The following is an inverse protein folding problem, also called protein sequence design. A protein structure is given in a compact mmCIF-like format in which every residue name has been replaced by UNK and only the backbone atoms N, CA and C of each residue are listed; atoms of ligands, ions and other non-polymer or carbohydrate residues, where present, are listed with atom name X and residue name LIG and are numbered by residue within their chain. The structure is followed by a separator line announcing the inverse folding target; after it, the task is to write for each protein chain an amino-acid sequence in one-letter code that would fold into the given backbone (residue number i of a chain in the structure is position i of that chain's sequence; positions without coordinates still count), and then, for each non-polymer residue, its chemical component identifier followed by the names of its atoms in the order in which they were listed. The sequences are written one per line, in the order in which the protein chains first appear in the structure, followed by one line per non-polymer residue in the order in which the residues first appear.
data_IF_658648528946
#
_entry.id   IF_658648528946
#
_cell.length_a   1.000
_cell.length_b   1.000
_cell.length_c   1.000
_cell.angle_alpha   90.00
_cell.angle_beta   90.00
_cell.angle_gamma   90.00
#
_symmetry.space_group_name_H-M   'P 1'
#
loop_
_entity.id
_entity.type
_entity.pdbx_description
1 polymer ?
#
# COMPACT_ATOMS: atom_id res chain seq x y z
N UNK A 1 -64.82 39.13 -15.92
CA UNK A 1 -63.93 39.52 -17.15
C UNK A 1 -62.80 39.53 -16.94
N UNK A 2 -62.36 38.39 -17.09
CA UNK A 2 -60.45 37.46 -17.17
C UNK A 2 -59.60 38.90 -17.45
N UNK A 3 -58.67 38.44 -16.53
CA UNK A 3 -57.33 38.69 -17.15
C UNK A 3 -56.33 38.09 -16.43
N UNK A 4 -55.84 37.47 -16.95
CA UNK A 4 -54.76 36.22 -16.40
C UNK A 4 -52.98 36.81 -16.17
N UNK A 5 -52.49 36.95 -15.00
CA UNK A 5 -51.15 36.97 -14.72
C UNK A 5 -50.11 35.56 -14.74
N UNK A 6 -49.74 35.48 -16.09
CA UNK A 6 -48.86 33.60 -15.97
C UNK A 6 -47.62 33.93 -14.91
N UNK A 7 -47.16 32.72 -14.64
CA UNK A 7 -46.16 32.80 -13.90
C UNK A 7 -44.77 33.06 -14.58
N UNK A 8 -43.60 33.31 -14.42
CA UNK A 8 -42.55 33.39 -14.72
C UNK A 8 -41.63 33.19 -13.57
N UNK A 9 -41.42 31.63 -13.20
CA UNK A 9 -40.22 31.55 -12.77
C UNK A 9 -39.65 30.66 -13.31
N UNK A 10 -38.88 30.27 -14.11
CA UNK A 10 -38.08 29.18 -14.97
C UNK A 10 -36.98 28.75 -13.63
N UNK A 11 -37.40 27.60 -12.86
CA UNK A 11 -36.22 27.11 -12.43
C UNK A 11 -35.22 26.19 -13.25
N UNK A 12 -34.30 26.96 -13.42
CA UNK A 12 -33.27 26.38 -13.67
C UNK A 12 -32.25 25.36 -12.90
N UNK A 13 -32.67 24.41 -13.17
CA UNK A 13 -31.73 23.16 -12.83
C UNK A 13 -30.30 23.67 -12.69
N UNK A 14 -29.72 23.67 -11.61
CA UNK A 14 -27.87 23.70 -11.75
C UNK A 14 -27.71 22.77 -13.01
N UNK A 15 -26.84 23.12 -13.60
CA UNK A 15 -26.51 22.64 -15.43
C UNK A 15 -25.25 20.92 -14.52
N UNK A 16 -25.85 20.00 -16.15
CA UNK A 16 -25.21 18.65 -15.28
C UNK A 16 -23.46 18.69 -15.42
N UNK A 17 -22.94 19.91 -15.47
CA UNK A 17 -21.53 19.55 -15.16
C UNK A 17 -21.55 19.17 -13.85
N UNK A 18 -21.74 19.86 -13.02
CA UNK A 18 -21.06 19.22 -11.37
C UNK A 18 -21.72 17.72 -11.65
N UNK A 19 -22.75 16.98 -12.03
CA UNK A 19 -22.89 15.47 -12.52
C UNK A 19 -22.13 14.89 -13.04
N UNK A 20 -21.48 15.67 -14.13
CA UNK A 20 -20.66 14.77 -15.49
C UNK A 20 -19.23 14.40 -14.74
N UNK A 21 -18.86 15.96 -13.23
CA UNK A 21 -17.70 16.33 -12.77
C UNK A 21 -17.28 14.70 -11.95
N UNK A 22 -18.75 14.86 -10.79
CA UNK A 22 -18.66 13.81 -9.50
C UNK A 22 -18.79 12.01 -10.89
N UNK A 23 -19.58 12.21 -11.55
CA UNK A 23 -19.18 11.07 -12.57
C UNK A 23 -18.06 10.44 -13.43
N UNK A 24 -16.99 11.24 -13.93
CA UNK A 24 -16.20 10.94 -13.83
C UNK A 24 -15.31 11.04 -13.05
N UNK A 25 -14.91 11.82 -11.55
CA UNK A 25 -14.27 11.11 -10.52
C UNK A 25 -14.56 9.83 -9.58
N UNK A 26 -15.74 9.71 -9.74
CA UNK A 26 -16.38 8.22 -9.40
C UNK A 26 -15.89 6.90 -10.33
N UNK A 27 -15.80 7.48 -11.13
CA UNK A 27 -15.91 6.46 -13.38
C UNK A 27 -14.03 6.45 -12.62
N UNK A 28 -13.36 7.47 -12.78
CA UNK A 28 -11.78 7.54 -12.45
C UNK A 28 -11.31 6.32 -11.15
N UNK A 29 -12.53 6.59 -9.76
CA UNK A 29 -11.87 5.92 -8.66
C UNK A 29 -12.18 4.42 -9.08
N UNK A 30 -13.43 4.36 -10.00
CA UNK A 30 -13.87 2.91 -10.08
C UNK A 30 -12.86 2.06 -11.26
N UNK A 31 -12.34 2.36 -12.25
CA UNK A 31 -11.15 2.13 -12.71
C UNK A 31 -10.12 1.76 -12.40
N UNK A 32 -9.74 2.19 -10.96
CA UNK A 32 -8.56 2.15 -10.27
C UNK A 32 -8.64 0.72 -9.73
N UNK A 33 -9.99 0.30 -9.45
CA UNK A 33 -9.65 -0.82 -8.37
C UNK A 33 -9.76 -2.04 -9.16
N UNK A 34 -9.04 -3.03 -9.27
CA UNK A 34 -8.84 -4.08 -9.82
C UNK A 34 -9.91 -5.13 -9.80
N UNK A 35 -9.78 -6.55 -10.29
CA UNK A 35 -11.49 -7.37 -9.21
C UNK A 35 -11.03 -7.75 -8.57
N UNK A 36 -9.66 -8.30 -7.85
CA UNK A 36 -8.87 -8.36 -6.71
C UNK A 36 -9.08 -7.54 -5.61
N UNK A 37 -9.25 -6.22 -6.01
CA UNK A 37 -9.52 -5.16 -4.83
C UNK A 37 -11.24 -5.02 -4.50
N UNK A 38 -11.77 -5.35 -5.75
CA UNK A 38 -13.42 -5.57 -5.47
C UNK A 38 -14.14 -6.66 -5.21
N UNK A 39 -13.03 -7.51 -5.04
CA UNK A 39 -13.42 -8.95 -4.69
C UNK A 39 -12.92 -8.84 -2.86
N UNK A 40 -12.47 -8.05 -2.50
CA UNK A 40 -11.77 -8.08 -1.12
C UNK A 40 -12.96 -7.23 -0.29
N UNK A 41 -13.05 -6.06 -1.18
CA UNK A 41 -14.13 -5.06 -0.15
C UNK A 41 -15.44 -5.60 -0.29
N UNK A 42 -16.36 -6.23 -1.55
CA UNK A 42 -17.54 -6.85 -1.32
C UNK A 42 -17.61 -8.05 -0.70
N UNK A 43 -16.34 -9.24 -0.76
CA UNK A 43 -17.20 -10.36 -0.73
C UNK A 43 -17.53 -10.76 0.61
N UNK A 44 -18.46 -11.53 0.86
CA UNK A 44 -19.23 -11.61 1.70
C UNK A 44 -18.72 -12.75 3.02
N UNK A 45 -18.10 -12.35 4.18
CA UNK A 45 -17.59 -13.46 5.64
C UNK A 45 -18.36 -14.31 5.63
N UNK A 46 -18.22 -15.53 5.68
CA UNK A 46 -18.47 -17.05 5.53
C UNK A 46 -19.00 -17.11 7.45
N UNK A 47 -20.18 -17.70 7.43
CA UNK A 47 -20.66 -17.35 8.53
C UNK A 47 -20.55 -19.40 9.23
N UNK A 48 -20.65 -19.65 10.28
CA UNK A 48 -21.05 -20.97 10.50
C UNK A 48 -22.57 -21.23 11.23
N UNK A 49 -22.14 -22.65 11.44
CA UNK A 49 -23.83 -23.39 11.64
C UNK A 49 -24.78 -22.40 12.54
N UNK A 50 -23.95 -21.70 13.65
CA UNK A 50 -24.60 -21.09 14.74
C UNK A 50 -24.68 -18.97 14.45
N UNK A 51 -24.48 -19.15 13.06
CA UNK A 51 -24.43 -17.99 12.46
C UNK A 51 -23.47 -17.09 12.68
N UNK A 52 -21.74 -16.81 13.60
CA UNK A 52 -21.22 -17.03 13.88
C UNK A 52 -20.33 -16.42 12.48
N UNK A 53 -19.62 -15.16 12.27
CA UNK A 53 -19.10 -14.50 11.23
C UNK A 53 -17.23 -15.60 10.91
N UNK A 54 -16.75 -16.23 10.51
CA UNK A 54 -15.91 -16.78 10.55
C UNK A 54 -14.68 -15.85 10.95
N UNK A 55 -14.22 -15.37 11.62
CA UNK A 55 -13.13 -14.05 11.71
C UNK A 55 -12.06 -14.65 13.23
N UNK A 56 -11.23 -14.94 12.98
CA UNK A 56 -10.49 -15.69 14.18
C UNK A 56 -8.86 -14.45 14.58
N UNK A 57 -8.94 -14.22 15.73
CA UNK A 57 -7.51 -13.54 16.37
C UNK A 57 -6.46 -14.49 16.14
N UNK A 58 -5.37 -14.01 15.42
CA UNK A 58 -4.19 -14.25 15.31
C UNK A 58 -3.64 -14.02 16.91
N UNK A 59 -2.78 -14.71 17.54
CA UNK A 59 -2.14 -14.69 18.74
C UNK A 59 -0.76 -14.67 18.65
N UNK A 60 0.11 -13.59 19.34
CA UNK A 60 1.56 -13.63 19.31
C UNK A 60 2.04 -11.90 19.00
N UNK A 61 1.13 -11.62 17.84
CA UNK A 61 2.09 -9.89 18.07
C UNK A 61 1.29 -9.20 18.68
N UNK A 62 1.91 -7.66 18.79
CA UNK A 62 1.65 -6.50 19.36
C UNK A 62 0.33 -5.93 19.13
N UNK A 63 0.38 -6.13 17.78
CA UNK A 63 -0.99 -5.45 16.95
C UNK A 63 -2.08 -7.00 17.15
N UNK A 64 -3.61 -6.06 17.14
CA UNK A 64 -4.44 -7.21 16.80
C UNK A 64 -4.73 -7.39 14.90
N UNK A 65 -4.25 -8.71 15.20
CA UNK A 65 -4.81 -9.27 13.88
C UNK A 65 -5.60 -10.98 13.63
N UNK A 66 -6.54 -10.31 12.70
CA UNK A 66 -7.91 -11.32 12.09
C UNK A 66 -7.41 -12.26 10.85
N UNK A 67 -7.75 -13.48 10.88
CA UNK A 67 -7.76 -14.54 9.90
C UNK A 67 -9.64 -14.16 9.45
N UNK A 68 -10.02 -14.03 8.54
CA UNK A 68 -11.06 -13.78 7.78
C UNK A 68 -11.46 -15.10 6.72
N UNK A 69 -12.29 -15.70 6.42
CA UNK A 69 -12.74 -17.21 5.64
C UNK A 69 -13.97 -16.27 5.36
N UNK A 70 -14.11 -16.40 4.00
CA UNK A 70 -14.94 -15.62 2.70
C UNK A 70 -15.71 -16.71 2.39
N UNK A 71 -17.06 -16.67 1.91
CA UNK A 71 -18.05 -17.46 1.23
C UNK A 71 -17.61 -18.24 -0.24
N UNK A 72 -16.96 -17.49 -1.13
CA UNK A 72 -16.00 -18.32 -1.69
C UNK A 72 -14.94 -19.10 -1.41
N UNK A 73 -14.45 -19.00 -0.40
CA UNK A 73 -13.47 -20.37 0.17
C UNK A 73 -12.19 -19.39 0.01
N UNK A 74 -12.20 -17.88 0.15
CA UNK A 74 -10.82 -17.19 0.26
C UNK A 74 -10.40 -16.60 1.74
N UNK A 75 -9.01 -16.59 1.69
CA UNK A 75 -8.84 -15.96 3.12
C UNK A 75 -8.03 -14.57 2.80
N UNK A 76 -8.47 -13.96 4.00
CA UNK A 76 -7.93 -12.72 3.87
C UNK A 76 -7.54 -12.34 5.26
N UNK A 77 -6.62 -11.37 5.95
CA UNK A 77 -5.97 -10.76 6.96
C UNK A 77 -6.22 -9.59 7.48
N UNK A 78 -7.32 -9.14 8.46
CA UNK A 78 -7.78 -7.91 8.54
C UNK A 78 -7.12 -7.40 10.12
N UNK A 79 -6.82 -6.31 9.93
CA UNK A 79 -5.95 -5.43 11.08
C UNK A 79 -6.70 -4.33 11.33
N UNK A 80 -7.50 -4.16 12.35
CA UNK A 80 -8.14 -2.80 12.47
C UNK A 80 -7.81 -2.06 13.60
N UNK A 81 -8.05 -0.92 12.52
CA UNK A 81 -7.23 0.47 13.31
C UNK A 81 -7.02 0.27 15.03
N UNK A 82 -8.21 0.30 15.70
CA UNK A 82 -8.43 -0.07 17.10
C UNK A 82 -7.28 -1.19 18.22
N UNK A 83 -7.09 -2.10 17.32
CA UNK A 83 -6.28 -3.05 16.97
C UNK A 83 -4.54 -2.75 17.49
N UNK A 84 -4.32 -1.55 17.01
CA UNK A 84 -2.65 -0.85 16.48
C UNK A 84 -2.27 -0.09 18.00
N UNK A 85 -1.49 -1.14 18.60
CA UNK A 85 -0.68 -0.67 20.03
C UNK A 85 0.04 0.80 19.54
N UNK A 86 0.04 1.22 18.70
CA UNK A 86 0.84 2.82 17.93
C UNK A 86 -0.09 3.73 17.51
N UNK A 87 -1.28 3.80 17.85
CA UNK A 87 -2.44 5.41 17.25
C UNK A 87 -2.10 6.28 18.26
N UNK A 88 -1.75 6.23 19.71
CA UNK A 88 -1.52 7.19 20.64
C UNK A 88 0.09 7.83 20.00
N UNK A 89 0.48 7.44 19.26
CA UNK A 89 2.06 8.19 18.79
C UNK A 89 2.24 8.53 17.68
N UNK A 90 1.18 7.92 16.36
CA UNK A 90 1.45 8.92 15.05
C UNK A 90 -0.22 9.50 14.91
N UNK A 91 0.21 10.13 13.84
CA UNK A 91 -1.43 10.76 13.47
C UNK A 91 -1.94 9.87 12.43
N UNK A 92 -1.18 9.33 11.92
CA UNK A 92 -1.87 7.88 10.44
C UNK A 92 -1.86 6.57 11.12
N UNK A 93 -2.72 5.96 10.67
CA UNK A 93 -3.14 4.23 11.05
C UNK A 93 -2.28 3.89 10.11
N UNK A 94 -1.64 2.88 10.62
CA UNK A 94 -1.05 1.87 10.01
C UNK A 94 -1.97 0.81 9.05
N UNK A 95 -3.15 0.63 9.35
CA UNK A 95 -4.12 0.53 8.31
C UNK A 95 -4.28 1.50 7.13
N UNK A 96 -4.00 2.57 7.23
CA UNK A 96 -3.73 3.37 5.91
C UNK A 96 -2.13 3.16 5.19
N UNK A 97 -1.69 2.83 6.01
CA UNK A 97 0.06 2.75 5.26
C UNK A 97 -0.06 1.45 4.82
N UNK A 98 -0.43 0.02 4.96
CA UNK A 98 -0.91 -1.06 4.25
C UNK A 98 -1.07 -0.80 3.17
N UNK A 99 -2.02 -0.17 3.32
CA UNK A 99 -3.08 0.32 2.04
C UNK A 99 -2.00 1.34 1.01
N UNK A 100 -1.57 2.00 1.31
CA UNK A 100 -0.78 3.00 0.45
C UNK A 100 0.40 1.84 0.01
N UNK A 101 1.31 1.40 1.00
CA UNK A 101 2.27 0.43 0.39
C UNK A 101 1.88 -0.32 -1.04
N UNK A 102 0.27 -1.05 -0.55
CA UNK A 102 0.42 -1.68 -1.63
C UNK A 102 -0.06 -1.03 -3.23
N UNK A 103 -0.21 0.22 -2.80
CA UNK A 103 -0.74 1.09 -4.20
C UNK A 103 0.79 1.66 -4.79
N UNK A 104 1.43 1.67 -3.73
CA UNK A 104 3.06 2.14 -4.90
C UNK A 104 3.04 0.60 -5.44
N UNK A 105 3.71 -0.37 -4.97
CA UNK A 105 3.24 -1.84 -5.68
C UNK A 105 2.94 -2.02 -6.52
N UNK A 106 1.71 -1.98 -6.27
CA UNK A 106 0.60 -1.95 -7.75
C UNK A 106 1.01 -0.77 -8.74
N UNK A 107 1.41 0.37 -8.28
CA UNK A 107 1.56 1.36 -9.78
C UNK A 107 2.75 1.22 -10.33
N UNK A 108 3.84 0.98 -9.26
CA UNK A 108 4.83 0.29 -10.11
C UNK A 108 5.25 -0.78 -10.73
N UNK A 109 4.15 -1.82 -10.46
CA UNK A 109 4.23 -2.94 -11.02
C UNK A 109 5.31 -4.45 -10.52
N UNK A 110 5.30 -3.94 -8.81
CA UNK A 110 6.08 -4.61 -8.36
C UNK A 110 5.83 -6.27 -8.00
N UNK A 111 4.23 -6.20 -7.60
CA UNK A 111 3.67 -7.68 -7.87
C UNK A 111 4.43 -8.37 -6.17
N UNK A 112 4.72 -7.52 -5.58
CA UNK A 112 5.48 -8.16 -3.99
C UNK A 112 4.17 -8.09 -2.97
N UNK A 113 3.45 -6.78 -3.13
CA UNK A 113 2.38 -7.21 -1.59
C UNK A 113 1.19 -7.20 -1.99
N UNK A 114 0.77 -8.17 -1.42
CA UNK A 114 -0.71 -9.50 -1.55
C UNK A 114 -1.68 -7.98 -1.51
N UNK A 115 -2.94 -7.99 -2.56
CA UNK A 115 -3.94 -6.86 -2.85
C UNK A 115 -4.32 -6.37 -1.32
N UNK A 116 -4.16 -5.39 -0.96
CA UNK A 116 -4.55 -4.85 0.46
C UNK A 116 -5.69 -4.33 0.17
N UNK A 117 -6.86 -3.35 0.75
CA UNK A 117 -7.84 -2.77 0.14
C UNK A 117 -8.24 -2.38 2.03
N UNK A 118 -8.81 -1.27 2.25
CA UNK A 118 -9.41 -0.63 3.43
C UNK A 118 -10.99 -1.05 3.68
N UNK A 119 -11.05 -1.76 4.63
CA UNK A 119 -12.65 -2.27 5.24
C UNK A 119 -13.31 -2.25 6.08
N UNK A 120 -14.28 -1.34 6.48
CA UNK A 120 -15.22 -1.75 7.64
C UNK A 120 -15.64 -3.19 7.66
N UNK A 121 -15.12 -4.20 9.38
CA UNK A 121 -15.78 -5.54 9.45
C UNK A 121 -16.05 -5.33 10.86
N UNK A 122 -17.83 -5.69 10.98
CA UNK A 122 -18.30 -5.27 12.51
C UNK A 122 -18.02 -3.90 13.12
N UNK A 123 -18.00 -3.01 12.69
CA UNK A 123 -17.96 -1.59 12.67
C UNK A 123 -16.43 -1.49 13.18
N UNK A 124 -15.66 -2.03 13.02
CA UNK A 124 -14.26 -2.01 12.82
C UNK A 124 -13.11 -1.45 11.60
N UNK A 125 -12.65 0.03 11.25
CA UNK A 125 -12.01 0.08 9.97
C UNK A 125 -10.49 -0.45 10.42
N UNK A 126 -10.24 -1.21 9.15
CA UNK A 126 -8.78 -1.31 9.10
C UNK A 126 -8.39 -1.74 7.43
N UNK A 127 -6.88 -2.40 7.68
CA UNK A 127 -6.73 -3.00 6.47
C UNK A 127 -7.02 -4.39 6.22
N UNK A 128 -7.18 -4.95 5.01
CA UNK A 128 -7.74 -6.49 4.64
C UNK A 128 -6.99 -6.41 3.66
N UNK A 129 -5.92 -7.30 3.70
CA UNK A 129 -4.93 -8.18 3.01
C UNK A 129 -5.26 -9.18 2.44
N UNK A 130 -5.08 -9.99 1.13
CA UNK A 130 -4.99 -11.08 0.88
C UNK A 130 -4.18 -12.22 1.45
N UNK A 131 -4.90 -13.34 1.83
CA UNK A 131 -3.80 -14.61 2.55
C UNK A 131 -3.27 -14.91 1.28
N UNK A 132 -2.28 -15.26 1.19
CA UNK A 132 -1.61 -16.13 0.17
C UNK A 132 -1.13 -17.48 0.90
N UNK A 133 -1.84 -18.88 0.02
CA UNK A 133 -1.84 -19.96 0.83
C UNK A 133 -0.19 -20.52 0.05
N UNK A 134 -0.17 -21.31 0.93
CA UNK A 134 1.14 -22.50 0.55
C UNK A 134 2.46 -21.83 0.42
N UNK A 135 2.71 -21.06 0.95
CA UNK A 135 3.51 -20.12 1.82
C UNK A 135 4.46 -20.15 2.82
N UNK A 136 5.51 -20.23 3.16
CA UNK A 136 6.30 -19.94 3.87
C UNK A 136 6.83 -18.73 4.19
N UNK A 137 7.67 -18.44 5.84
CA UNK A 137 8.41 -17.36 6.01
C UNK A 137 9.51 -17.45 5.02
N UNK A 138 10.19 -16.42 4.51
CA UNK A 138 11.92 -16.26 3.92
C UNK A 138 13.06 -16.82 5.13
N UNK A 139 13.79 -17.84 4.46
CA UNK A 139 14.78 -18.55 5.31
C UNK A 139 15.97 -17.78 4.85
N UNK A 140 15.89 -16.84 3.75
CA UNK A 140 17.24 -16.01 3.44
C UNK A 140 18.15 -16.77 2.15
N UNK A 141 17.30 -17.61 1.66
CA UNK A 141 18.26 -18.32 0.18
C UNK A 141 17.82 -17.61 -0.65
N UNK A 142 17.30 -16.66 -0.73
CA UNK A 142 17.11 -15.70 -2.05
C UNK A 142 18.80 -15.00 -2.25
N UNK A 143 19.29 -15.07 -3.80
CA UNK A 143 20.21 -14.16 -4.20
C UNK A 143 19.36 -12.81 -4.26
N UNK A 144 20.71 -11.62 -4.24
CA UNK A 144 20.28 -10.66 -4.06
C UNK A 144 19.98 -9.74 -5.16
N UNK A 145 19.61 -10.65 -6.25
CA UNK A 145 19.04 -9.59 -7.19
C UNK A 145 17.80 -9.85 -7.95
N UNK A 146 16.94 -10.90 -7.00
CA UNK A 146 15.98 -11.50 -6.85
C UNK A 146 14.94 -10.60 -5.89
N UNK A 147 16.32 -9.83 -4.85
CA UNK A 147 15.52 -8.79 -3.73
C UNK A 147 15.37 -7.18 -4.32
N UNK A 148 15.53 -7.35 -5.32
CA UNK A 148 16.20 -5.95 -6.08
C UNK A 148 14.50 -5.26 -6.04
N UNK A 149 13.73 -5.78 -6.37
CA UNK A 149 12.30 -5.15 -6.80
C UNK A 149 12.06 -5.11 -5.35
N UNK A 150 12.06 -5.37 -3.92
CA UNK A 150 11.76 -5.80 -2.38
C UNK A 150 12.39 -4.33 -2.41
N UNK A 151 13.53 -4.29 -3.04
CA UNK A 151 14.76 -3.33 -2.04
C UNK A 151 14.16 -1.87 -2.78
N UNK A 152 13.86 -1.71 -3.42
CA UNK A 152 13.39 -0.30 -4.46
C UNK A 152 11.53 -0.12 -3.54
N UNK A 153 11.53 -1.19 -3.59
CA UNK A 153 9.79 -0.75 -2.86
C UNK A 153 9.85 -0.63 -1.39
N UNK A 154 10.85 -1.26 -1.01
CA UNK A 154 10.88 -0.69 0.65
C UNK A 154 11.79 0.13 1.09
N UNK A 155 12.78 1.02 0.03
CA UNK A 155 13.49 2.13 -0.14
C UNK A 155 11.92 3.67 -0.62
N UNK A 156 11.46 2.94 -1.36
CA UNK A 156 10.11 4.04 -1.92
C UNK A 156 9.18 4.19 -0.80
N UNK A 157 8.55 3.48 -0.22
CA UNK A 157 7.92 3.38 0.81
C UNK A 157 8.11 3.98 1.95
N UNK A 158 9.68 4.04 2.32
CA UNK A 158 10.49 3.77 3.60
C UNK A 158 10.22 3.34 4.85
N UNK A 159 9.89 1.53 4.21
CA UNK A 159 9.66 0.43 5.39
C UNK A 159 10.98 0.73 6.56
N UNK A 160 10.61 0.39 7.61
CA UNK A 160 11.38 0.88 9.06
C UNK A 160 11.52 -0.67 9.65
N UNK A 161 10.68 -1.51 8.83
CA UNK A 161 10.47 -3.25 9.92
C UNK A 161 10.35 -4.49 8.79
N UNK A 162 11.21 -3.72 7.84
CA UNK A 162 11.37 -5.26 7.11
C UNK A 162 12.53 -6.25 7.38
N UNK A 163 12.18 -7.58 7.64
CA UNK A 163 12.91 -8.77 8.06
C UNK A 163 12.60 -9.69 7.79
N UNK A 164 13.02 -11.10 7.55
CA UNK A 164 12.41 -12.53 7.14
C UNK A 164 11.20 -12.42 7.47
N UNK A 165 10.57 -12.29 8.69
CA UNK A 165 9.40 -13.07 9.23
C UNK A 165 7.87 -12.06 8.50
N UNK A 166 8.51 -10.74 8.04
CA UNK A 166 7.44 -10.22 6.67
C UNK A 166 7.61 -10.72 5.88
N UNK A 167 8.42 -11.51 5.25
CA UNK A 167 8.99 -11.69 3.70
C UNK A 167 7.63 -13.43 3.49
N UNK A 168 7.16 -13.92 2.70
CA UNK A 168 6.41 -15.16 2.71
C UNK A 168 7.29 -15.83 1.65
N UNK A 169 7.52 -16.89 0.93
CA UNK A 169 8.21 -17.07 -0.06
C UNK A 169 6.83 -18.85 -0.50
N UNK A 170 6.92 -18.88 -1.58
CA UNK A 170 6.02 -20.03 -1.91
C UNK A 170 6.81 -21.71 -1.69
N UNK A 171 6.23 -22.05 -0.94
CA UNK A 171 6.76 -23.48 -0.45
C UNK A 171 7.55 -24.35 -1.48
N UNK A 172 7.23 -23.94 -2.56
CA UNK A 172 7.28 -25.41 -3.99
C UNK A 172 8.56 -24.89 -4.84
N UNK A 173 8.68 -23.63 -5.02
CA UNK A 173 10.11 -22.64 -5.39
C UNK A 173 10.98 -22.16 -4.68
N UNK A 174 10.49 -21.21 -3.57
CA UNK A 174 11.28 -20.13 -3.08
C UNK A 174 10.81 -18.87 -4.17
N UNK A 175 10.87 -18.91 -5.30
CA UNK A 175 10.66 -18.12 -6.35
C UNK A 175 9.73 -16.46 -6.24
N UNK A 176 8.78 -17.15 -5.68
CA UNK A 176 7.67 -15.70 -5.82
C UNK A 176 8.00 -15.16 -4.07
N UNK A 177 7.82 -13.97 -3.81
CA UNK A 177 8.24 -13.34 -2.47
C UNK A 177 6.83 -12.79 -2.58
N UNK A 178 6.27 -12.49 -1.21
CA UNK A 178 4.96 -11.70 -0.63
C UNK A 178 5.59 -10.95 0.65
N UNK A 179 5.97 -9.14 -0.08
CA UNK A 179 5.94 -8.53 1.44
C UNK A 179 4.43 -8.47 1.77
N UNK A 180 4.72 -8.51 3.35
CA UNK A 180 3.81 -8.34 4.42
C UNK A 180 4.08 -7.47 5.05
N UNK A 181 3.10 -7.31 6.24
CA UNK A 181 3.38 -6.42 7.06
C UNK A 181 4.03 -4.99 6.78
N UNK A 182 3.26 -4.45 6.14
CA UNK A 182 3.94 -2.67 5.40
C UNK A 182 3.00 -1.98 6.57
N UNK A 183 2.81 -1.98 7.54
CA UNK A 183 2.05 -0.89 8.63
C UNK A 183 3.33 0.15 9.40
N UNK A 184 4.37 -0.12 9.01
CA UNK A 184 5.26 0.83 9.81
C UNK A 184 6.07 1.27 8.45
N UNK A 185 5.54 1.98 7.37
CA UNK A 185 6.08 1.96 6.04
C UNK A 185 5.52 3.78 6.11
N UNK A 186 6.57 4.66 5.67
CA UNK A 186 6.03 5.88 5.48
C UNK A 186 5.72 6.90 6.99
N UNK A 187 6.91 6.18 8.06
CA UNK A 187 6.65 7.15 9.25
C UNK A 187 8.10 7.19 9.74
N UNK A 188 8.14 8.27 10.91
CA UNK A 188 9.68 8.05 11.82
C UNK A 188 9.86 7.21 12.87
N UNK A 189 8.61 6.28 12.71
CA UNK A 189 9.00 5.38 13.84
C UNK A 189 9.53 4.30 13.73
N UNK A 190 10.50 3.94 14.62
CA UNK A 190 10.98 2.26 14.30
C UNK A 190 11.31 1.31 15.15
N UNK A 191 10.71 0.00 14.59
CA UNK A 191 10.53 -1.13 15.88
C UNK A 191 12.04 -1.76 16.05
N UNK A 192 12.88 -2.00 17.33
CA UNK A 192 14.22 -2.49 18.02
C UNK A 192 14.27 -3.07 19.02
N UNK A 193 13.90 -4.75 19.33
CA UNK A 193 13.96 -5.43 20.29
C UNK A 193 12.66 -5.32 21.25
N UNK A 194 11.85 -5.58 20.44
CA UNK A 194 10.92 -4.89 21.67
C UNK A 194 10.12 -3.74 21.76
N UNK A 195 10.91 -2.72 21.69
CA UNK A 195 10.68 -1.49 21.90
C UNK A 195 10.66 -0.35 20.41
N UNK A 196 10.55 1.14 20.68
CA UNK A 196 9.77 1.98 19.96
C UNK A 196 10.89 2.82 19.78
N UNK A 197 11.67 3.39 18.58
CA UNK A 197 12.23 4.65 18.62
C UNK A 197 11.47 5.32 17.78
N UNK A 198 11.10 6.81 18.29
CA UNK A 198 10.24 7.56 17.66
C UNK A 198 11.56 8.52 17.47
N UNK A 199 10.95 9.47 16.28
CA UNK A 199 11.82 10.49 15.50
C UNK A 199 13.37 9.79 15.35
N UNK A 200 12.89 8.60 14.44
CA UNK A 200 13.83 7.71 14.03
C UNK A 200 14.69 8.40 12.68
N UNK A 201 15.87 8.91 12.56
CA UNK A 201 16.50 9.52 11.53
C UNK A 201 16.34 9.03 10.23
N UNK A 202 15.86 10.02 9.10
CA UNK A 202 15.25 9.59 7.97
C UNK A 202 16.48 9.30 6.71
N UNK A 203 17.24 8.47 7.45
CA UNK A 203 17.85 7.42 7.13
C UNK A 203 17.58 6.15 6.56
N UNK A 204 16.92 5.81 5.47
CA UNK A 204 17.00 4.45 4.60
C UNK A 204 18.61 3.82 4.46
N UNK A 205 18.89 3.33 5.47
CA UNK A 205 19.97 2.89 5.25
C UNK A 205 20.07 1.81 3.78
N UNK A 206 20.37 1.98 2.93
CA UNK A 206 20.03 1.12 1.77
C UNK A 206 20.88 -0.28 2.00
N UNK A 207 22.45 -0.38 2.45
CA UNK A 207 23.04 -0.95 2.79
C UNK A 207 22.17 -2.37 3.89
N UNK A 208 20.87 -1.98 4.24
CA UNK A 208 20.46 -2.65 5.22
C UNK A 208 19.48 -3.37 4.42
N UNK A 209 19.11 -3.19 2.90
CA UNK A 209 18.50 -3.85 2.30
C UNK A 209 19.18 -4.60 1.07
N UNK A 210 20.39 -4.27 1.15
CA UNK A 210 21.38 -5.10 -0.10
C UNK A 210 21.41 -4.73 -1.29
N UNK A 211 21.99 -3.64 -2.11
CA UNK A 211 21.35 -2.65 -3.16
C UNK A 211 22.92 -2.43 -4.00
N UNK A 212 23.94 -2.00 -2.99
CA UNK A 212 25.05 -1.64 -3.73
C UNK A 212 25.35 -2.18 -4.93
N UNK A 213 25.86 -2.03 -5.65
CA UNK A 213 26.55 -2.31 -7.02
C UNK A 213 25.82 -3.38 -7.74
N UNK A 214 25.18 -4.10 -7.39
CA UNK A 214 24.14 -5.24 -7.82
C UNK A 214 22.75 -4.50 -8.92
N UNK A 215 23.07 -4.93 -10.38
CA UNK A 215 22.31 -4.24 -11.29
C UNK A 215 20.91 -4.85 -11.00
N UNK A 216 20.32 -3.35 -11.29
CA UNK A 216 18.74 -3.39 -11.60
C UNK A 216 18.27 -4.29 -12.74
N UNK A 217 17.43 -5.15 -12.53
CA UNK A 217 17.06 -6.11 -13.52
C UNK A 217 16.63 -5.09 -14.95
N UNK A 218 16.08 -5.33 -15.82
CA UNK A 218 16.12 -4.73 -17.10
C UNK A 218 14.46 -4.08 -17.16
N UNK A 219 13.89 -5.38 -17.13
CA UNK A 219 12.29 -5.43 -17.00
C UNK A 219 11.64 -4.33 -15.65
N UNK A 220 12.68 -4.15 -14.29
CA UNK A 220 12.51 -3.90 -13.36
C UNK A 220 12.38 -1.95 -13.42
N UNK A 221 13.95 -1.84 -14.21
CA UNK A 221 13.84 -0.76 -15.02
C UNK A 221 12.42 0.11 -16.05
N UNK A 222 12.63 -0.81 -17.09
CA UNK A 222 11.23 -0.50 -18.20
C UNK A 222 10.33 -0.34 -16.87
N UNK A 223 9.69 -0.51 -16.24
CA UNK A 223 8.72 -0.87 -15.41
C UNK A 223 8.55 0.81 -14.44
N UNK A 224 9.18 1.22 -13.98
CA UNK A 224 9.81 2.47 -13.55
C UNK A 224 9.77 3.56 -14.62
N UNK A 225 10.59 3.14 -15.66
CA UNK A 225 10.50 4.25 -16.77
C UNK A 225 8.92 4.50 -17.00
N UNK A 226 8.43 3.74 -17.51
CA UNK A 226 6.68 3.52 -17.88
C UNK A 226 5.99 4.21 -16.84
N UNK A 227 6.18 4.01 -15.59
CA UNK A 227 5.65 4.75 -14.05
C UNK A 227 5.63 6.24 -14.38
N UNK A 228 6.86 6.40 -14.49
CA UNK A 228 7.26 7.87 -14.73
C UNK A 228 7.07 8.54 -15.51
N UNK A 229 6.64 7.75 -16.65
CA UNK A 229 6.62 8.99 -18.36
C UNK A 229 4.95 9.02 -18.10
N UNK A 230 4.45 8.30 -17.27
CA UNK A 230 2.75 8.56 -17.20
C UNK A 230 2.03 9.37 -16.29
N UNK A 231 1.84 10.14 -17.48
CA UNK A 231 1.47 11.11 -15.72
C UNK A 231 -0.09 10.86 -15.64
N UNK A 232 -0.80 10.53 -16.04
CA UNK A 232 -2.30 10.05 -15.52
C UNK A 232 -1.94 8.77 -14.26
N UNK A 233 -1.03 7.71 -14.63
CA UNK A 233 -0.60 6.74 -13.61
C UNK A 233 -0.19 7.70 -12.09
N UNK A 234 0.76 8.72 -12.16
CA UNK A 234 0.88 9.44 -11.33
C UNK A 234 0.66 10.44 -10.69
N UNK A 235 -0.83 11.24 -11.51
CA UNK A 235 -1.62 11.75 -10.31
C UNK A 235 -2.43 10.71 -9.73
N UNK A 236 -3.06 9.81 -10.51
CA UNK A 236 -3.66 8.53 -9.76
C UNK A 236 -3.34 8.09 -7.94
N UNK A 237 -2.17 7.68 -8.14
CA UNK A 237 -0.93 7.84 -7.30
C UNK A 237 -1.18 8.70 -6.42
N UNK A 238 -0.81 9.90 -6.53
CA UNK A 238 -0.61 11.09 -6.02
C UNK A 238 -2.13 11.23 -5.12
N UNK A 239 -3.00 11.17 -6.19
CA UNK A 239 -4.21 11.42 -5.11
C UNK A 239 -4.29 10.18 -4.02
N UNK A 240 -4.46 9.59 -4.58
CA UNK A 240 -4.80 8.18 -3.56
C UNK A 240 -3.91 8.26 -2.72
N UNK A 241 -2.62 8.39 -2.84
CA UNK A 241 -1.42 8.46 -1.21
C UNK A 241 -2.06 9.72 -0.84
N UNK A 242 -2.42 10.70 -1.14
CA UNK A 242 -2.64 12.35 -0.36
C UNK A 242 -3.44 12.17 0.31
N UNK A 243 -4.67 11.28 0.18
CA UNK A 243 -5.94 11.13 0.74
C UNK A 243 -5.77 9.93 1.87
N UNK A 244 -4.61 8.85 1.88
CA UNK A 244 -4.08 8.50 2.80
C UNK A 244 -3.04 9.12 3.55
N UNK A 245 -2.02 9.26 3.41
CA UNK A 245 -0.79 9.56 4.17
C UNK A 245 -0.68 11.73 4.26
N UNK A 246 -1.66 12.12 3.34
CA UNK A 246 -1.37 13.19 3.12
C UNK A 246 -0.05 13.99 2.70
N UNK A 247 -0.21 15.47 2.48
CA UNK A 247 0.45 15.78 1.15
C UNK A 247 2.36 15.66 1.56
N UNK A 248 2.73 15.95 2.99
CA UNK A 248 4.03 15.78 3.09
C UNK A 248 4.67 14.07 2.84
N UNK A 249 3.89 13.28 3.34
CA UNK A 249 4.23 12.04 3.52
C UNK A 249 4.08 11.48 1.72
N UNK A 250 3.35 12.00 1.06
CA UNK A 250 2.96 11.59 -0.43
C UNK A 250 4.17 12.79 -1.53
N UNK A 251 4.41 13.68 -1.44
CA UNK A 251 5.64 14.40 -1.65
C UNK A 251 6.91 13.26 -1.18
N UNK A 252 6.97 13.01 -0.05
CA UNK A 252 8.09 12.63 0.40
C UNK A 252 8.79 11.03 -0.18
N UNK A 253 7.50 10.28 -0.58
CA UNK A 253 7.34 9.32 -1.55
C UNK A 253 7.69 9.38 -2.57
N UNK A 254 6.57 10.39 -3.16
CA UNK A 254 7.60 10.76 -4.91
C UNK A 254 8.80 11.20 -4.66
N UNK A 255 9.33 11.84 -4.30
CA UNK A 255 11.12 12.37 -4.19
C UNK A 255 11.83 10.91 -4.00
N UNK A 256 11.41 9.82 -3.33
CA UNK A 256 11.98 8.71 -3.49
C UNK A 256 11.51 7.69 -5.16
N UNK A 257 10.41 7.73 -5.56
CA UNK A 257 10.15 7.39 -6.65
C UNK A 257 10.84 7.98 -7.83
N UNK A 258 11.18 9.36 -7.76
CA UNK A 258 12.00 9.89 -8.62
C UNK A 258 13.48 9.85 -8.24
N UNK A 259 14.04 9.46 -7.20
CA UNK A 259 15.48 9.13 -7.17
C UNK A 259 15.50 7.47 -7.50
N UNK A 260 14.61 6.86 -7.32
CA UNK A 260 14.78 5.55 -7.83
C UNK A 260 14.45 5.31 -9.40
N UNK A 261 13.81 6.29 -9.88
CA UNK A 261 14.13 6.92 -11.46
C UNK A 261 15.10 6.74 -11.98
N UNK A 262 16.18 7.72 -11.44
CA UNK A 262 17.83 7.88 -11.48
C UNK A 262 18.33 6.47 -11.29
N UNK A 263 18.12 5.65 -10.17
CA UNK A 263 18.95 4.43 -10.30
C UNK A 263 18.62 3.79 -11.60
N UNK A 264 17.20 3.59 -11.83
CA UNK A 264 16.75 3.17 -13.25
C UNK A 264 17.87 2.97 -14.36
N UNK A 265 17.63 4.50 -14.84
CA UNK A 265 18.69 5.19 -15.58
C UNK A 265 20.10 4.74 -15.94
N UNK A 266 20.16 4.73 -14.52
CA UNK A 266 22.12 4.18 -14.62
C UNK A 266 22.31 2.41 -14.39
N UNK A 267 21.61 1.82 -14.12
CA UNK A 267 21.45 0.31 -14.33
C UNK A 267 21.67 -0.40 -12.71
N UNK A 268 22.18 0.45 -12.15
CA UNK A 268 22.69 0.08 -10.92
C UNK A 268 22.57 1.32 -9.55
N UNK A 269 22.53 0.86 -8.26
CA UNK A 269 22.79 2.04 -6.66
C UNK A 269 24.20 1.32 -6.68
N UNK A 270 24.88 2.83 -7.26
CA UNK A 270 26.57 2.86 -6.67
C UNK A 270 25.89 3.37 -5.19
N UNK A 271 27.65 3.05 -4.25
CA UNK A 271 27.69 3.34 -3.09
C UNK A 271 27.74 4.86 -2.83
N UNK A 272 27.96 5.11 -3.90
CA UNK A 272 28.76 6.68 -3.94
C UNK A 272 26.97 7.68 -3.61
N UNK A 273 25.69 7.62 -4.73
CA UNK A 273 24.14 7.44 -4.63
C UNK A 273 23.77 7.27 -2.93
N UNK A 274 24.51 6.98 -1.80
CA UNK A 274 23.45 6.21 -0.82
C UNK A 274 24.68 7.31 0.33
N UNK A 275 25.76 7.83 0.06
CA UNK A 275 26.57 9.36 0.83
C UNK A 275 25.84 10.89 0.58
N UNK A 276 25.18 10.91 -0.42
CA UNK A 276 24.19 12.06 -0.45
C UNK A 276 23.51 11.54 0.83
N UNK A 277 23.51 12.35 1.66
CA UNK A 277 22.36 12.66 2.76
C UNK A 277 21.38 12.95 2.45
N UNK A 278 20.37 11.83 3.17
CA UNK A 278 18.76 11.83 2.25
C UNK A 278 18.23 13.35 3.60
N UNK A 279 18.73 14.78 3.41
CA UNK A 279 18.14 15.26 4.29
C UNK A 279 16.90 15.70 3.87
N UNK A 280 16.02 15.17 4.15
CA UNK A 280 14.66 15.00 4.10
C UNK A 280 14.09 16.51 5.36
N UNK A 281 13.77 17.53 5.03
CA UNK A 281 12.80 18.57 5.29
C UNK A 281 11.93 18.71 4.46
#
# INVERSE_FOLDING_TARGET
MEESSENLFSGTKPPDIFIKQEVIEQEKKIYLKTPEEKRLETEEIKVDENGNKLIKELKGGVNKVYTIKFKNGGLGIFKPKSGEAFTATETLPGSQRERAAYLVNKFLGFDLIPTTVIREIDGEIGSLQEFIPDTKAYDGELDKFSLIDLGLLDYINFNRDRHPANLLTEKTNNKKIHAIDNGLTFTKIKMLGGGFIKDYPDVVKIRDIIFCDTPIPENTRERIEEFLSNKEKKELLRGSLSELLGHNNTEACFKRIEKVGQFAKKGKIETTDLLEKMTFE
#
